data_IF_329877084235
#
_entry.id   IF_329877084235
#
_cell.length_a   1.000
_cell.length_b   1.000
_cell.length_c   1.000
_cell.angle_alpha   90.00
_cell.angle_beta   90.00
_cell.angle_gamma   90.00
#
_symmetry.space_group_name_H-M   'P 1'
#
loop_
_entity.id
_entity.type
_entity.pdbx_description
1 polymer ?
#
# COMPACT_ATOMS: atom_id res chain seq x y z
N UNK A 1 -7.27 30.01 -66.22
CA UNK A 1 -6.25 30.09 -65.56
C UNK A 1 -5.67 29.76 -64.29
N UNK A 2 -4.79 29.47 -63.32
CA UNK A 2 -4.66 29.14 -62.40
C UNK A 2 -5.24 29.16 -61.30
N UNK A 3 -5.11 28.00 -60.34
CA UNK A 3 -6.05 27.60 -58.74
C UNK A 3 -5.27 28.12 -57.97
N UNK A 4 -6.42 28.64 -56.83
CA UNK A 4 -5.85 29.60 -55.72
C UNK A 4 -6.51 28.58 -54.67
N UNK A 5 -4.61 27.88 -54.08
CA UNK A 5 -5.18 27.72 -52.78
C UNK A 5 -5.91 26.60 -52.06
N UNK A 6 -5.68 25.45 -51.98
CA UNK A 6 -6.24 24.75 -50.88
C UNK A 6 -5.32 24.96 -49.71
N UNK A 7 -5.69 26.04 -48.40
CA UNK A 7 -5.21 26.30 -47.47
C UNK A 7 -5.98 26.48 -45.98
N UNK A 8 -7.71 26.17 -46.40
CA UNK A 8 -8.30 26.48 -45.16
C UNK A 8 -8.94 25.67 -44.95
N UNK A 9 -8.23 24.12 -44.56
CA UNK A 9 -9.15 23.62 -43.73
C UNK A 9 -8.18 22.78 -42.53
N UNK A 10 -7.34 23.06 -42.70
CA UNK A 10 -6.06 22.64 -41.25
C UNK A 10 -6.39 23.87 -40.12
N UNK A 11 -7.48 24.55 -39.99
CA UNK A 11 -6.72 25.26 -38.61
C UNK A 11 -8.38 24.83 -37.55
N UNK A 12 -9.39 24.23 -38.14
CA UNK A 12 -10.34 23.55 -36.83
C UNK A 12 -10.02 22.48 -36.39
N UNK A 13 -8.93 21.98 -36.47
CA UNK A 13 -8.95 20.89 -35.90
C UNK A 13 -7.92 20.77 -34.57
N UNK A 14 -7.37 21.39 -34.35
CA UNK A 14 -6.69 21.48 -33.39
C UNK A 14 -6.54 22.94 -32.76
N UNK A 15 -7.62 22.62 -32.06
CA UNK A 15 -8.47 23.17 -30.57
C UNK A 15 -9.26 22.87 -29.73
N UNK A 16 -9.21 21.24 -30.18
CA UNK A 16 -9.77 20.60 -29.56
C UNK A 16 -8.78 19.49 -28.81
N UNK A 17 -7.45 19.82 -28.13
CA UNK A 17 -6.42 19.00 -27.72
C UNK A 17 -5.76 19.71 -26.52
N UNK A 18 -6.44 20.79 -26.06
CA UNK A 18 -5.62 21.54 -24.94
C UNK A 18 -6.82 21.66 -23.78
N UNK A 19 -8.00 20.82 -23.73
CA UNK A 19 -8.50 20.90 -22.37
C UNK A 19 -8.52 19.41 -21.79
N UNK A 20 -7.87 18.64 -21.94
CA UNK A 20 -7.11 17.23 -21.37
C UNK A 20 -6.03 17.61 -20.27
N UNK A 21 -5.95 18.98 -19.95
CA UNK A 21 -4.66 19.38 -19.00
C UNK A 21 -5.28 18.64 -17.70
N UNK A 22 -4.40 17.14 -18.17
CA UNK A 22 -4.52 16.09 -16.66
C UNK A 22 -3.94 16.62 -15.52
N UNK A 23 -4.98 17.15 -14.33
CA UNK A 23 -4.49 17.33 -13.01
C UNK A 23 -3.45 16.17 -12.69
N UNK A 24 -2.21 16.60 -12.65
CA UNK A 24 -1.34 15.61 -12.28
C UNK A 24 -1.30 15.49 -10.50
N UNK A 25 -2.54 15.26 -10.27
CA UNK A 25 -3.08 14.84 -8.90
C UNK A 25 -1.50 14.17 -8.63
N UNK A 26 -0.71 14.52 -7.66
CA UNK A 26 0.18 13.91 -6.70
C UNK A 26 -0.53 12.35 -6.53
N UNK A 27 0.33 11.17 -6.68
CA UNK A 27 -0.82 10.09 -6.36
C UNK A 27 -0.66 9.96 -4.75
N UNK A 28 0.19 10.84 -4.44
CA UNK A 28 0.58 10.63 -3.14
C UNK A 28 -0.33 10.88 -2.38
N UNK A 29 -1.12 12.07 -2.17
CA UNK A 29 -2.39 13.04 -1.78
C UNK A 29 -3.36 12.28 -1.75
N UNK A 30 -3.82 12.38 -0.61
CA UNK A 30 -4.78 11.77 -0.34
C UNK A 30 -6.56 12.45 -0.85
N UNK A 31 -7.03 11.45 -1.43
CA UNK A 31 -8.49 11.97 -2.34
C UNK A 31 -9.03 13.02 -1.07
N UNK A 32 -10.28 13.55 -1.86
CA UNK A 32 -11.15 14.82 -0.92
C UNK A 32 -11.84 13.34 -0.08
N UNK A 33 -12.06 13.71 0.99
CA UNK A 33 -13.10 12.66 1.50
C UNK A 33 -14.62 12.78 1.09
N UNK A 34 -14.94 11.33 0.76
CA UNK A 34 -16.25 11.46 0.84
C UNK A 34 -16.76 9.92 1.29
N UNK A 35 -17.45 10.34 2.17
CA UNK A 35 -17.92 9.15 3.75
C UNK A 35 -18.00 9.65 4.64
N UNK A 36 -18.23 8.67 6.01
CA UNK A 36 -17.88 9.19 7.52
C UNK A 36 -16.45 9.51 7.95
N UNK A 37 -16.43 10.01 8.93
CA UNK A 37 -15.14 10.55 9.26
C UNK A 37 -14.47 9.26 9.79
N UNK A 38 -12.87 9.44 9.65
CA UNK A 38 -12.41 8.30 10.40
C UNK A 38 -12.27 7.93 11.76
N UNK A 39 -12.48 7.09 11.91
CA UNK A 39 -12.65 6.49 13.51
C UNK A 39 -11.41 5.84 14.10
N UNK A 40 -10.84 5.47 14.60
CA UNK A 40 -9.76 4.48 15.59
C UNK A 40 -10.57 3.15 15.92
N UNK A 41 -11.72 3.42 15.99
CA UNK A 41 -12.36 1.83 16.62
C UNK A 41 -12.52 1.31 14.79
N UNK A 42 -12.72 2.10 14.33
CA UNK A 42 -12.91 1.12 12.74
C UNK A 42 -11.65 0.97 12.32
N UNK A 43 -10.32 1.70 12.37
CA UNK A 43 -9.21 1.15 12.22
C UNK A 43 -8.51 -0.47 12.76
N UNK A 44 -9.37 -0.06 13.81
CA UNK A 44 -8.51 -1.09 15.11
C UNK A 44 -9.19 -2.62 14.54
N UNK A 45 -10.66 -2.62 14.01
CA UNK A 45 -11.47 -3.66 14.03
C UNK A 45 -11.24 -4.36 12.44
N UNK A 46 -11.03 -3.22 11.65
CA UNK A 46 -10.03 -3.87 10.23
C UNK A 46 -9.15 -4.58 10.49
N UNK A 47 -8.29 -3.74 11.45
CA UNK A 47 -6.52 -4.17 11.74
C UNK A 47 -6.81 -5.31 12.27
N UNK A 48 -7.57 -5.53 13.26
CA UNK A 48 -7.95 -6.65 13.57
C UNK A 48 -7.92 -7.98 13.30
N UNK A 49 -9.02 -7.87 11.87
CA UNK A 49 -8.98 -8.74 10.85
C UNK A 49 -8.39 -9.18 9.49
N UNK A 50 -7.21 -7.86 9.68
CA UNK A 50 -5.91 -8.25 8.69
C UNK A 50 -5.30 -9.02 9.32
N UNK A 51 -4.50 -8.53 11.11
CA UNK A 51 -3.93 -9.73 11.53
C UNK A 51 -4.77 -11.05 12.03
N UNK A 52 -5.84 -11.30 11.93
CA UNK A 52 -6.11 -12.76 12.19
C UNK A 52 -5.52 -13.48 10.59
N UNK A 53 -5.97 -13.12 9.18
CA UNK A 53 -5.85 -13.43 8.38
C UNK A 53 -4.09 -13.78 8.49
N UNK A 54 -3.36 -12.82 8.79
CA UNK A 54 -1.81 -12.82 8.64
C UNK A 54 -1.84 -13.92 9.46
N UNK A 55 -2.13 -13.99 10.65
CA UNK A 55 -1.96 -15.12 11.92
C UNK A 55 -2.32 -16.68 11.36
N UNK A 56 -3.25 -16.26 10.29
CA UNK A 56 -3.91 -17.77 9.61
C UNK A 56 -3.47 -18.29 8.17
N UNK A 57 -2.69 -17.46 7.78
CA UNK A 57 -1.65 -17.70 6.77
C UNK A 57 -2.28 -17.37 5.38
N UNK A 58 -3.74 -16.93 5.83
CA UNK A 58 -4.47 -16.50 4.32
C UNK A 58 -4.15 -15.38 3.67
N UNK A 59 -3.12 -15.24 3.10
CA UNK A 59 -2.46 -14.29 2.23
C UNK A 59 -3.40 -13.38 1.21
N UNK A 60 -3.83 -14.08 0.56
CA UNK A 60 -5.45 -13.22 -0.24
C UNK A 60 -6.11 -12.83 0.14
N UNK A 61 -6.85 -12.90 1.74
CA UNK A 61 -7.33 -12.25 2.37
C UNK A 61 -6.64 -11.16 3.10
N UNK A 62 -5.53 -11.48 3.20
CA UNK A 62 -4.50 -10.09 3.85
C UNK A 62 -4.21 -9.07 2.42
N UNK A 63 -4.43 -9.56 1.63
CA UNK A 63 -4.26 -8.88 0.39
C UNK A 63 -5.18 -7.55 0.13
N UNK A 64 -6.22 -7.92 0.39
CA UNK A 64 -7.94 -7.12 0.27
C UNK A 64 -7.16 -6.08 1.19
N UNK A 65 -6.82 -6.10 2.18
CA UNK A 65 -6.76 -4.43 3.06
C UNK A 65 -5.78 -3.58 2.22
N UNK A 66 -4.86 -4.04 1.25
CA UNK A 66 -3.93 -3.10 0.56
C UNK A 66 -4.81 -1.96 0.17
N UNK A 67 -4.61 -0.70 -0.27
CA UNK A 67 -5.25 0.60 -0.64
C UNK A 67 -5.38 -0.10 -2.10
N UNK A 68 -6.67 0.41 -2.92
CA UNK A 68 -7.08 0.18 -4.14
C UNK A 68 -5.85 1.60 -4.52
N UNK A 69 -4.98 2.78 -4.26
CA UNK A 69 -4.21 3.38 -4.72
C UNK A 69 -2.99 2.27 -4.67
N UNK A 70 -2.75 1.04 -3.82
CA UNK A 70 -1.63 0.22 -3.82
C UNK A 70 -1.26 -0.54 -5.03
N UNK A 71 -3.04 -1.11 -5.35
CA UNK A 71 -2.81 -2.09 -6.32
C UNK A 71 -3.61 -2.12 -7.88
N UNK A 72 -4.09 -0.60 -8.45
CA UNK A 72 -4.35 -0.74 -9.57
C UNK A 72 -3.25 -0.21 -10.14
N UNK A 73 -2.95 -0.13 -11.74
CA UNK A 73 -2.11 0.55 -12.12
C UNK A 73 -2.73 2.06 -12.95
N UNK A 74 -1.34 2.87 -12.37
CA UNK A 74 -1.53 3.86 -12.97
C UNK A 74 -1.03 4.56 -13.89
N UNK A 75 -2.33 5.59 -14.69
CA UNK A 75 -1.52 6.03 -15.94
C UNK A 75 -1.11 7.49 -16.11
N UNK A 76 -0.10 8.05 -16.56
CA UNK A 76 0.18 7.14 -18.60
C UNK A 76 1.68 6.35 -18.28
N UNK A 77 0.96 5.19 -18.90
CA UNK A 77 2.14 3.93 -19.46
C UNK A 77 3.50 4.29 -19.95
N UNK A 78 4.17 4.71 -19.05
CA UNK A 78 5.86 5.13 -19.63
C UNK A 78 6.83 6.06 -18.69
N UNK A 79 6.65 6.25 -17.80
CA UNK A 79 7.45 6.21 -16.24
C UNK A 79 7.51 5.44 -15.20
N UNK A 80 9.14 4.80 -15.30
CA UNK A 80 9.25 3.87 -14.56
C UNK A 80 9.13 4.47 -13.21
N UNK A 81 7.64 4.35 -12.41
CA UNK A 81 7.32 4.34 -10.66
C UNK A 81 5.96 4.99 -10.88
N UNK A 82 4.54 4.24 -10.65
CA UNK A 82 4.65 3.38 -9.26
C UNK A 82 3.17 2.70 -9.58
N UNK A 83 3.29 1.84 -9.56
CA UNK A 83 3.06 0.86 -8.44
C UNK A 83 2.14 -0.40 -9.02
N UNK A 84 2.66 -1.80 -8.73
CA UNK A 84 1.71 -2.65 -9.23
C UNK A 84 1.90 -3.97 -7.81
N UNK A 85 1.80 -3.43 -6.44
CA UNK A 85 2.05 -5.14 -6.00
C UNK A 85 0.58 -5.80 -6.30
N UNK A 86 1.27 -7.09 -7.58
CA UNK A 86 0.57 -8.05 -7.89
C UNK A 86 -0.28 -8.89 -6.27
N UNK A 87 -0.97 -9.39 -6.68
CA UNK A 87 -1.13 -10.61 -5.57
C UNK A 87 -0.24 -11.59 -5.41
N UNK A 88 0.35 -12.04 -6.64
CA UNK A 88 1.70 -13.09 -6.52
C UNK A 88 2.64 -12.27 -5.79
N UNK A 89 3.35 -11.18 -5.98
CA UNK A 89 4.32 -10.32 -5.43
C UNK A 89 4.22 -10.21 -4.41
N UNK A 90 3.21 -9.62 -3.92
CA UNK A 90 2.21 -9.71 -2.27
C UNK A 90 2.75 -10.57 -1.27
N UNK A 91 2.21 -12.10 -1.58
CA UNK A 91 2.63 -13.49 -1.23
C UNK A 91 3.77 -13.84 -1.38
N UNK A 92 4.57 -13.57 -1.83
CA UNK A 92 5.99 -13.35 -2.59
C UNK A 92 6.69 -12.66 -1.26
N UNK A 93 6.47 -11.72 -1.21
CA UNK A 93 7.52 -10.64 -0.35
C UNK A 93 6.87 -10.62 0.75
N UNK A 94 5.75 -11.34 1.20
CA UNK A 94 4.96 -10.95 2.77
C UNK A 94 5.86 -12.36 3.12
N UNK A 95 5.48 -13.36 1.93
CA UNK A 95 6.38 -15.01 2.66
C UNK A 95 7.75 -15.02 3.27
N UNK A 96 8.41 -14.27 2.51
CA UNK A 96 10.04 -14.10 2.12
C UNK A 96 10.54 -13.19 3.54
N UNK A 97 9.64 -12.23 4.09
CA UNK A 97 9.56 -11.33 5.47
C UNK A 97 9.63 -12.20 6.33
N UNK A 98 8.58 -13.25 6.39
CA UNK A 98 8.02 -13.55 7.81
C UNK A 98 8.66 -15.01 7.64
N UNK A 99 9.17 -15.80 6.50
CA UNK A 99 10.50 -16.43 6.56
C UNK A 99 12.27 -15.91 7.53
N UNK A 100 11.70 -14.92 7.10
CA UNK A 100 13.26 -13.96 7.60
C UNK A 100 13.40 -13.62 9.00
N UNK A 101 11.87 -13.40 9.27
CA UNK A 101 11.92 -12.85 10.78
C UNK A 101 11.87 -14.29 11.45
N UNK A 102 11.08 -15.29 11.65
CA UNK A 102 11.72 -16.54 11.85
C UNK A 102 12.95 -16.89 11.79
N UNK A 103 13.69 -17.22 10.63
CA UNK A 103 15.34 -17.65 11.08
C UNK A 103 15.88 -16.29 12.06
N UNK A 104 15.67 -15.34 12.20
CA UNK A 104 16.31 -14.32 12.85
C UNK A 104 15.80 -14.41 14.04
N UNK A 105 14.87 -15.19 14.67
CA UNK A 105 14.19 -15.40 16.02
C UNK A 105 15.15 -16.68 16.34
N UNK A 106 15.53 -17.30 15.40
CA UNK A 106 16.07 -19.17 15.48
C UNK A 106 14.70 -19.97 15.77
N UNK A 107 14.33 -19.28 14.68
CA UNK A 107 13.24 -20.39 14.78
C UNK A 107 12.89 -21.07 13.31
N UNK A 108 12.55 -22.49 13.47
CA UNK A 108 13.55 -23.64 12.35
C UNK A 108 11.84 -24.46 11.71
N UNK A 109 12.02 -24.60 10.88
CA UNK A 109 10.63 -25.37 10.26
C UNK A 109 9.59 -24.54 9.74
N UNK A 110 8.32 -25.04 10.28
CA UNK A 110 7.10 -24.90 10.50
C UNK A 110 6.68 -24.10 11.86
N UNK A 111 7.63 -23.78 12.57
CA UNK A 111 7.19 -22.89 13.78
C UNK A 111 6.40 -21.68 13.78
N UNK A 112 5.48 -21.34 14.34
CA UNK A 112 4.56 -20.18 14.12
C UNK A 112 4.74 -19.18 15.17
N UNK A 113 4.78 -18.23 14.15
CA UNK A 113 4.86 -16.71 14.98
C UNK A 113 3.52 -15.81 15.01
N UNK A 114 2.59 -15.58 15.85
CA UNK A 114 1.38 -14.67 15.84
C UNK A 114 1.59 -13.42 16.11
N UNK A 115 1.08 -12.31 15.60
CA UNK A 115 0.93 -11.25 15.71
C UNK A 115 0.20 -10.57 16.37
N UNK A 116 0.08 -9.66 17.72
CA UNK A 116 -0.85 -9.11 18.37
C UNK A 116 -1.27 -7.64 18.05
N UNK A 117 -2.01 -7.10 18.38
CA UNK A 117 -2.35 -5.46 18.24
C UNK A 117 -2.19 -5.14 19.06
N UNK A 118 -0.58 -3.85 19.81
CA UNK A 118 -0.70 -3.84 20.87
C UNK A 118 -0.83 -1.54 20.82
N UNK A 119 -1.00 -1.28 19.89
CA UNK A 119 -1.31 0.09 19.62
C UNK A 119 -2.05 0.45 18.28
N UNK A 120 -2.91 1.27 18.48
CA UNK A 120 -3.77 2.08 17.01
C UNK A 120 -3.58 3.75 17.65
N UNK A 121 -2.95 4.06 16.76
CA UNK A 121 -2.97 5.60 16.49
C UNK A 121 -3.26 6.70 15.31
N UNK A 122 -3.09 7.73 15.27
CA UNK A 122 -3.52 8.49 14.61
C UNK A 122 -1.88 9.46 14.24
N UNK A 123 -1.63 9.52 12.92
CA UNK A 123 -0.35 10.31 12.86
C UNK A 123 -0.61 11.70 13.34
N UNK A 124 0.17 12.26 14.09
CA UNK A 124 -0.19 13.44 14.63
C UNK A 124 -0.14 14.46 13.70
N UNK A 125 -1.37 15.40 13.47
CA UNK A 125 -1.78 16.35 12.65
C UNK A 125 -2.66 15.93 11.22
N UNK A 126 -3.06 14.53 10.79
CA UNK A 126 -3.37 13.97 10.15
C UNK A 126 -4.74 12.64 10.64
N UNK A 127 -5.54 13.32 10.79
CA UNK A 127 -6.49 11.94 11.17
C UNK A 127 -6.81 11.25 9.69
N UNK A 128 -6.69 10.86 9.07
CA UNK A 128 -6.93 10.31 8.00
C UNK A 128 -5.65 9.29 7.50
N UNK A 129 -4.28 9.29 8.46
CA UNK A 129 -3.31 8.34 8.54
C UNK A 129 -3.14 7.56 9.73
N UNK A 130 -3.39 6.41 9.78
CA UNK A 130 -3.36 5.32 11.16
C UNK A 130 -2.52 4.72 11.55
N UNK A 131 -1.39 4.03 12.29
CA UNK A 131 -0.76 3.63 12.96
C UNK A 131 -1.14 2.60 13.44
N UNK A 132 -0.52 1.55 13.32
CA UNK A 132 -1.37 -0.12 13.91
C UNK A 132 0.15 -0.97 14.05
N UNK A 133 0.41 -0.64 15.70
CA UNK A 133 1.69 -1.61 15.89
C UNK A 133 1.48 -2.50 16.23
N UNK A 134 2.47 -3.70 16.05
CA UNK A 134 2.29 -4.93 16.04
C UNK A 134 3.34 -5.94 16.51
N UNK A 135 2.98 -6.72 17.90
CA UNK A 135 4.08 -7.27 18.44
C UNK A 135 4.22 -8.77 17.46
N UNK A 136 5.37 -9.28 17.48
CA UNK A 136 5.02 -10.75 17.09
C UNK A 136 5.69 -11.68 18.51
N UNK A 137 5.13 -13.02 18.71
CA UNK A 137 5.40 -13.95 19.41
C UNK A 137 5.52 -14.95 19.48
N UNK A 138 6.00 -15.77 19.74
CA UNK A 138 5.93 -17.20 19.40
C UNK A 138 6.00 -17.82 21.07
N UNK A 139 5.02 -18.57 21.09
CA UNK A 139 5.22 -19.40 21.97
C UNK A 139 4.09 -18.41 23.68
N UNK A 140 4.07 -17.74 23.16
CA UNK A 140 3.76 -16.28 23.88
C UNK A 140 4.94 -15.58 24.29
N UNK A 141 5.88 -15.91 23.84
CA UNK A 141 7.48 -14.98 24.51
C UNK A 141 7.58 -13.72 23.15
N UNK A 142 7.94 -12.77 23.60
CA UNK A 142 7.80 -11.64 22.49
C UNK A 142 8.79 -12.22 21.44
N UNK A 143 9.30 -11.90 20.19
CA UNK A 143 10.04 -12.45 19.43
C UNK A 143 11.14 -11.40 19.06
N UNK A 144 10.84 -9.76 18.76
CA UNK A 144 11.37 -8.93 18.46
C UNK A 144 10.69 -8.04 18.95
N UNK A 145 11.65 -6.55 19.47
CA UNK A 145 10.83 -5.55 19.89
C UNK A 145 11.36 -4.43 19.21
N UNK A 146 12.33 -4.70 17.40
CA UNK A 146 12.41 -3.60 16.94
C UNK A 146 11.59 -3.08 15.85
N UNK A 147 10.51 -4.03 15.39
CA UNK A 147 9.48 -3.86 14.39
C UNK A 147 8.53 -4.45 14.90
N UNK A 148 7.47 -3.71 14.17
CA UNK A 148 6.04 -3.41 14.84
C UNK A 148 5.11 -3.42 13.68
N UNK A 149 5.45 -4.08 12.46
CA UNK A 149 4.37 -3.96 11.27
C UNK A 149 4.20 -5.33 11.10
N UNK A 150 3.05 -5.46 9.96
CA UNK A 150 3.49 -7.33 9.80
C UNK A 150 4.27 -7.67 8.83
N UNK A 151 5.06 -6.71 8.52
CA UNK A 151 6.65 -7.28 7.58
C UNK A 151 7.56 -7.25 8.32
N UNK A 152 7.77 -6.71 9.59
CA UNK A 152 9.25 -6.72 10.65
C UNK A 152 10.00 -5.71 9.81
N UNK A 153 9.48 -4.82 9.61
CA UNK A 153 10.77 -3.27 8.54
C UNK A 153 10.27 -2.32 9.53
N UNK A 154 8.97 -2.13 9.91
CA UNK A 154 8.83 -0.78 10.34
C UNK A 154 8.50 -0.34 11.94
N UNK A 155 9.51 0.27 12.62
CA UNK A 155 9.57 0.55 13.87
C UNK A 155 8.18 1.18 14.60
N UNK A 156 7.75 2.20 13.96
CA UNK A 156 7.22 2.74 14.31
C UNK A 156 5.14 2.05 14.38
N UNK A 157 5.39 0.83 13.71
CA UNK A 157 3.94 0.29 13.26
C UNK A 157 3.78 0.51 11.35
N UNK A 158 2.80 -0.56 11.18
CA UNK A 158 1.94 -0.58 10.14
C UNK A 158 1.41 0.83 10.10
N UNK A 159 1.51 1.64 8.96
CA UNK A 159 0.46 2.62 8.03
C UNK A 159 -0.37 2.06 7.76
N UNK A 160 -1.66 2.66 8.18
CA UNK A 160 -3.20 3.04 7.19
C UNK A 160 -3.52 4.49 6.81
N UNK A 161 -4.10 4.45 5.68
CA UNK A 161 -4.72 5.71 5.54
C UNK A 161 -6.30 5.16 5.32
N UNK A 162 -6.95 6.60 5.31
CA UNK A 162 -8.51 6.38 5.39
C UNK A 162 -8.99 7.25 3.86
N UNK A 163 -9.38 6.54 3.06
CA UNK A 163 -10.07 6.53 1.55
C UNK A 163 -11.48 6.02 1.49
N UNK A 164 -12.62 6.89 1.31
CA UNK A 164 -13.91 6.41 0.89
C UNK A 164 -14.52 6.01 2.06
N UNK A 165 -14.61 6.62 3.00
CA UNK A 165 -14.96 5.41 4.07
C UNK A 165 -14.13 4.23 5.04
N UNK A 166 -13.42 4.06 3.97
CA UNK A 166 -12.53 2.73 4.81
C UNK A 166 -11.60 2.81 4.65
N UNK A 167 -10.27 2.14 5.91
CA UNK A 167 -9.59 2.16 6.23
C UNK A 167 -8.48 1.28 5.40
N UNK A 168 -7.30 1.69 4.47
CA UNK A 168 -6.50 1.09 4.01
C UNK A 168 -4.67 0.83 4.29
N UNK A 169 -4.25 -0.64 4.05
CA UNK A 169 -3.08 -0.53 4.10
C UNK A 169 -1.95 0.11 3.15
N UNK A 170 -1.21 1.14 3.58
CA UNK A 170 -0.23 1.72 2.31
C UNK A 170 0.95 1.85 2.96
N UNK A 171 2.32 1.63 2.07
CA UNK A 171 3.70 1.76 2.44
C UNK A 171 3.65 3.13 3.23
N UNK A 172 4.71 3.34 3.70
CA UNK A 172 4.93 4.87 3.75
C UNK A 172 5.85 5.73 2.71
N UNK A 173 6.87 4.93 2.18
CA UNK A 173 7.29 5.12 1.05
C UNK A 173 7.53 4.13 0.06
N UNK A 174 6.19 4.82 -1.12
CA UNK A 174 5.86 3.99 -2.27
C UNK A 174 6.46 3.88 -2.79
N UNK A 175 8.42 4.26 -3.18
CA UNK A 175 9.18 3.42 -3.77
C UNK A 175 9.90 2.12 -3.31
N UNK A 176 9.42 2.17 -1.58
CA UNK A 176 9.43 0.63 -0.92
C UNK A 176 8.28 -0.47 -0.77
N UNK A 177 7.80 0.18 -1.64
CA UNK A 177 6.23 -0.71 -1.92
C UNK A 177 6.70 -2.19 -2.80
N UNK A 178 5.65 -2.50 -3.05
CA UNK A 178 5.86 -3.86 -3.84
C UNK A 178 6.71 -4.30 -5.21
N UNK A 179 7.44 -2.73 -5.52
CA UNK A 179 8.77 -2.89 -6.19
C UNK A 179 10.10 -2.38 -5.60
N UNK A 180 10.40 -3.56 -4.93
CA UNK A 180 11.95 -4.32 -5.08
C UNK A 180 12.28 -4.42 -6.04
N UNK A 181 11.36 -3.91 -7.31
CA UNK A 181 11.74 -3.91 -9.02
C UNK A 181 13.58 -3.78 -9.30
N UNK A 182 14.51 -4.07 -8.44
CA UNK A 182 15.54 -4.73 -8.94
C UNK A 182 15.49 -5.82 -9.71
N UNK A 183 15.48 -5.99 -11.08
CA UNK A 183 15.79 -7.21 -11.82
C UNK A 183 16.66 -8.22 -11.42
N UNK A 184 17.41 -8.07 -10.32
CA UNK A 184 18.46 -9.01 -9.96
C UNK A 184 18.17 -8.49 -8.36
N UNK A 185 17.41 -9.26 -7.06
CA UNK A 185 17.57 -8.73 -5.93
C UNK A 185 19.00 -9.21 -5.17
N UNK A 186 19.93 -8.22 -5.36
CA UNK A 186 21.11 -7.89 -4.46
C UNK A 186 21.33 -6.86 -3.73
#
# INVERSE_FOLDING_TARGET
MTPASARTVLLGALTLLLAACGTGEDPTLLPEQTGPAPSLEALRNRADDATLALNEDRWLDLYKFKSPRSVRPRLPYGLPAVQLCTQEQFIFDTGTRIAKIRALAGLYRDEKITWEIVDVTTKEDRDRIGVVRLDIFHEGELVTDEFHDYRGEVEEGERWVYIDGEWWIEPENWDEGCHENTLFGL
#
